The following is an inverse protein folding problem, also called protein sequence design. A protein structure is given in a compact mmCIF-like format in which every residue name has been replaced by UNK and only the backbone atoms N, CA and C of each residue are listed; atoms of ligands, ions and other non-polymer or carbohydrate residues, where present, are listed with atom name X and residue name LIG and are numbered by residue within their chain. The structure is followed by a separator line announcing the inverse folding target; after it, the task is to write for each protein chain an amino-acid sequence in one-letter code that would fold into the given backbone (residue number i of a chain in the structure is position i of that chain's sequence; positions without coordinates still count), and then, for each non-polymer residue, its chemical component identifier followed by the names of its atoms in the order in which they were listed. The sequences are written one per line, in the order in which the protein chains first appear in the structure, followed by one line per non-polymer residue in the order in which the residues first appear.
data_IF_428771016865
#
_entry.id   IF_428771016865
#
_cell.length_a   1.000
_cell.length_b   1.000
_cell.length_c   1.000
_cell.angle_alpha   90.00
_cell.angle_beta   90.00
_cell.angle_gamma   90.00
#
_symmetry.space_group_name_H-M   'P 1'
#
loop_
_entity.id
_entity.type
_entity.pdbx_description
1 polymer ?
#
# COMPACT_ATOMS: atom_id res chain seq x y z
N UNK A 1 -32.51 6.25 18.57
CA UNK A 1 -33.15 5.26 18.29
C UNK A 1 -32.85 3.89 18.47
N UNK A 2 -33.15 2.87 17.95
CA UNK A 2 -33.04 1.31 18.76
C UNK A 2 -33.09 0.50 17.51
N UNK A 3 -31.77 -0.36 17.50
CA UNK A 3 -31.33 -1.26 16.49
C UNK A 3 -32.12 -2.21 16.96
N UNK A 4 -32.52 -3.44 15.61
CA UNK A 4 -33.47 -4.18 16.35
C UNK A 4 -32.63 -5.60 14.92
N UNK A 5 -33.11 -6.43 15.89
CA UNK A 5 -32.54 -8.07 14.76
C UNK A 5 -32.76 -8.01 13.34
N UNK A 6 -34.25 -7.28 13.05
CA UNK A 6 -34.49 -7.51 11.61
C UNK A 6 -33.47 -6.55 10.90
N UNK A 7 -33.29 -4.98 11.50
CA UNK A 7 -32.59 -4.64 10.45
C UNK A 7 -31.08 -4.71 10.31
N UNK A 8 -30.48 -6.45 11.46
CA UNK A 8 -29.61 -6.48 11.15
C UNK A 8 -29.10 -7.55 10.44
N UNK A 9 -30.24 -8.67 10.22
CA UNK A 9 -30.65 -9.15 8.91
C UNK A 9 -30.76 -8.74 7.42
N UNK A 10 -31.56 -7.45 7.38
CA UNK A 10 -31.50 -6.71 6.25
C UNK A 10 -30.13 -6.17 6.09
N UNK A 11 -29.38 -5.60 6.85
CA UNK A 11 -28.07 -5.03 6.49
C UNK A 11 -26.71 -6.07 5.90
N UNK A 12 -27.20 -7.40 6.26
CA UNK A 12 -26.61 -8.27 6.28
C UNK A 12 -26.61 -9.00 5.09
N UNK A 13 -27.42 -8.85 4.24
CA UNK A 13 -28.57 -8.87 2.88
C UNK A 13 -28.09 -7.82 1.87
N UNK A 14 -27.64 -7.26 2.32
CA UNK A 14 -27.13 -5.53 1.68
C UNK A 14 -25.50 -5.48 1.79
N UNK A 15 -24.99 -6.52 2.25
CA UNK A 15 -23.49 -6.53 2.26
C UNK A 15 -22.80 -5.80 3.50
N UNK A 16 -23.52 -5.10 4.47
CA UNK A 16 -23.49 -4.11 5.68
C UNK A 16 -23.12 -5.25 7.29
N UNK A 17 -22.39 -4.91 7.65
CA UNK A 17 -21.96 -5.75 8.80
C UNK A 17 -22.94 -4.70 9.71
N UNK A 18 -22.76 -5.86 10.86
CA UNK A 18 -23.38 -4.74 12.64
C UNK A 18 -22.46 -3.52 12.88
N UNK A 19 -20.89 -3.85 13.09
CA UNK A 19 -20.52 -2.69 13.51
C UNK A 19 -20.55 -1.36 12.36
N UNK A 20 -20.63 -1.45 11.13
CA UNK A 20 -20.83 -0.26 10.41
C UNK A 20 -22.06 0.01 10.30
N UNK A 21 -23.37 -0.78 10.62
CA UNK A 21 -24.66 0.14 10.92
C UNK A 21 -24.80 0.56 12.21
N UNK A 22 -24.24 0.06 13.22
CA UNK A 22 -24.23 1.03 14.76
C UNK A 22 -23.27 2.03 14.14
N UNK A 23 -21.95 2.09 13.71
CA UNK A 23 -21.35 3.52 13.61
C UNK A 23 -22.35 4.41 13.16
N UNK A 24 -22.80 4.02 12.07
CA UNK A 24 -23.38 5.40 10.80
C UNK A 24 -24.72 5.50 12.01
N UNK A 25 -24.95 4.53 13.39
CA UNK A 25 -26.34 5.18 13.91
C UNK A 25 -26.20 6.25 14.74
N UNK A 26 -24.76 5.32 15.64
CA UNK A 26 -24.52 6.21 16.98
C UNK A 26 -23.79 7.05 16.67
N UNK A 27 -22.38 6.96 15.79
CA UNK A 27 -21.53 8.15 15.46
C UNK A 27 -21.79 9.20 14.31
N UNK A 28 -22.71 8.53 13.67
CA UNK A 28 -23.30 9.91 12.10
C UNK A 28 -24.41 10.32 12.07
N UNK A 29 -25.19 9.51 13.51
CA UNK A 29 -26.57 9.58 13.77
C UNK A 29 -27.43 9.69 12.31
N UNK A 30 -27.11 8.73 11.54
CA UNK A 30 -27.72 8.16 10.56
C UNK A 30 -29.13 7.93 10.65
N UNK A 31 -29.98 7.41 10.30
CA UNK A 31 -31.46 7.00 10.29
C UNK A 31 -31.48 5.32 9.85
N UNK A 32 -31.64 4.31 10.32
CA UNK A 32 -31.71 2.77 10.46
C UNK A 32 -31.76 2.54 9.05
N UNK A 33 -33.07 3.33 8.37
CA UNK A 33 -32.98 2.85 6.79
C UNK A 33 -32.33 3.34 6.20
N UNK A 34 -31.24 4.55 5.88
CA UNK A 34 -30.31 5.05 5.33
C UNK A 34 -29.09 3.96 6.03
N UNK A 35 -28.54 3.99 7.09
CA UNK A 35 -27.90 3.29 7.58
C UNK A 35 -27.50 1.17 7.04
N UNK A 36 -28.60 0.65 6.79
CA UNK A 36 -28.91 -0.92 5.88
C UNK A 36 -28.53 -0.64 4.41
N UNK A 37 -28.84 0.73 3.89
CA UNK A 37 -29.42 1.06 2.70
C UNK A 37 -27.68 1.47 1.27
N UNK A 38 -27.17 2.32 2.15
CA UNK A 38 -26.51 3.26 1.97
C UNK A 38 -25.08 2.00 1.71
N UNK A 39 -24.31 1.63 0.80
CA UNK A 39 -23.34 0.93 0.49
C UNK A 39 -21.96 1.55 1.11
N UNK A 40 -20.92 0.94 0.95
CA UNK A 40 -19.48 1.04 1.89
C UNK A 40 -18.97 1.61 0.77
N UNK A 41 -18.75 3.17 1.11
CA UNK A 41 -17.49 3.26 -0.17
C UNK A 41 -16.23 2.82 0.54
N UNK A 42 -15.99 2.12 -0.31
CA UNK A 42 -14.22 1.12 -0.20
C UNK A 42 -13.77 2.79 -0.79
N UNK A 43 -12.69 3.03 0.25
CA UNK A 43 -11.79 4.07 -0.17
C UNK A 43 -10.50 3.11 -0.98
N UNK A 44 -10.17 3.04 -2.18
CA UNK A 44 -9.06 2.14 -2.47
C UNK A 44 -7.91 2.42 -1.49
N UNK A 45 -8.09 0.79 -0.76
CA UNK A 45 -6.58 0.92 -0.07
C UNK A 45 -5.72 1.21 -0.81
N UNK A 46 -4.53 2.20 0.25
CA UNK A 46 -3.66 2.45 -0.32
C UNK A 46 -2.97 1.35 -0.83
N UNK A 47 -3.13 1.06 -1.80
CA UNK A 47 -1.98 0.08 -2.18
C UNK A 47 -0.15 0.60 -1.77
N UNK A 48 0.21 0.18 -1.76
CA UNK A 48 1.48 -0.02 -1.93
C UNK A 48 1.54 0.42 -3.29
N UNK A 49 1.76 1.77 -3.87
CA UNK A 49 1.84 2.26 -4.65
C UNK A 49 3.20 1.44 -5.19
N UNK A 50 3.73 0.59 -6.14
CA UNK A 50 4.21 -0.20 -6.87
C UNK A 50 5.47 0.64 -7.06
N UNK A 51 6.14 1.38 -6.11
CA UNK A 51 7.02 2.16 -6.72
C UNK A 51 8.18 1.95 -6.86
N UNK A 52 8.75 0.52 -6.88
CA UNK A 52 9.19 -0.65 -8.10
C UNK A 52 9.12 -0.15 -9.27
N UNK A 53 8.31 -0.54 -9.57
CA UNK A 53 7.57 -0.17 -11.08
C UNK A 53 8.28 1.21 -12.07
N UNK A 54 8.62 2.32 -11.01
CA UNK A 54 8.94 3.53 -11.49
C UNK A 54 10.20 3.80 -11.96
N UNK A 55 10.37 3.26 -10.67
CA UNK A 55 12.17 3.66 -10.03
C UNK A 55 12.99 2.23 -11.73
N UNK A 56 12.59 1.05 -11.80
CA UNK A 56 13.19 0.75 -12.60
C UNK A 56 12.69 0.98 -14.32
N UNK A 57 12.07 1.52 -14.28
CA UNK A 57 11.25 2.23 -15.91
C UNK A 57 12.06 3.46 -15.94
N UNK A 58 11.95 4.04 -14.89
CA UNK A 58 12.67 5.93 -15.25
C UNK A 58 14.78 5.27 -15.46
N UNK A 59 15.19 3.87 -14.41
CA UNK A 59 16.52 3.37 -14.98
C UNK A 59 16.73 3.25 -16.27
N UNK A 60 15.49 3.05 -16.62
CA UNK A 60 15.65 1.69 -18.16
C UNK A 60 15.66 3.00 -19.01
N UNK A 61 14.83 3.98 -18.43
CA UNK A 61 14.68 5.43 -20.08
C UNK A 61 16.00 6.05 -19.81
N UNK A 62 16.75 6.50 -18.25
CA UNK A 62 18.08 7.31 -18.26
C UNK A 62 18.67 5.94 -18.86
N UNK A 63 19.13 4.94 -19.30
CA UNK A 63 20.24 4.14 -19.79
C UNK A 63 19.93 4.06 -20.92
N UNK A 64 18.50 4.60 -21.59
CA UNK A 64 18.25 4.50 -23.51
C UNK A 64 18.44 6.50 -24.00
N UNK A 65 18.45 7.29 -22.93
CA UNK A 65 18.73 8.49 -22.83
C UNK A 65 20.39 8.17 -23.36
N UNK A 66 21.24 7.12 -22.73
CA UNK A 66 22.39 7.45 -23.11
C UNK A 66 23.10 7.70 -21.72
N UNK A 67 22.73 8.44 -20.78
CA UNK A 67 23.28 8.68 -19.08
C UNK A 67 24.02 7.96 -18.45
N UNK A 68 25.28 7.71 -18.50
CA UNK A 68 26.56 7.28 -17.97
C UNK A 68 26.76 8.10 -17.09
N UNK A 69 28.04 7.36 -16.24
CA UNK A 69 28.38 8.06 -15.25
C UNK A 69 29.85 8.71 -16.33
N UNK A 70 30.55 9.71 -15.20
CA UNK A 70 32.07 10.24 -16.38
C UNK A 70 32.96 8.96 -16.44
N UNK A 71 32.85 7.91 -16.39
CA UNK A 71 33.71 7.07 -16.44
C UNK A 71 32.55 5.94 -17.55
N UNK A 72 31.80 5.94 -18.23
CA UNK A 72 31.16 5.52 -18.98
C UNK A 72 30.21 4.17 -18.59
N UNK A 73 30.00 3.98 -17.12
CA UNK A 73 29.24 2.46 -16.35
C UNK A 73 28.27 3.53 -16.32
N UNK A 74 26.75 2.45 -16.58
CA UNK A 74 25.65 2.31 -16.08
C UNK A 74 25.22 1.95 -14.95
N UNK A 75 24.09 2.78 -14.75
CA UNK A 75 23.67 3.35 -13.70
C UNK A 75 23.40 1.75 -12.72
N UNK A 76 23.09 0.50 -13.35
CA UNK A 76 23.15 -0.80 -12.98
C UNK A 76 24.62 -1.55 -12.48
N UNK A 77 25.50 -1.11 -13.01
CA UNK A 77 26.98 -1.76 -12.49
C UNK A 77 27.20 -1.00 -11.30
N UNK A 78 26.85 0.43 -11.49
CA UNK A 78 27.16 1.01 -10.07
C UNK A 78 26.55 0.87 -8.35
N UNK A 79 25.18 0.51 -8.82
CA UNK A 79 24.33 -0.11 -7.69
C UNK A 79 25.06 -1.57 -7.25
N UNK A 80 25.28 -2.33 -8.19
CA UNK A 80 25.93 -4.13 -7.88
C UNK A 80 27.11 -3.63 -7.11
N UNK A 81 28.19 -2.95 -7.49
CA UNK A 81 29.29 -2.43 -6.85
C UNK A 81 29.03 -1.90 -5.62
N UNK A 82 28.32 -1.03 -5.49
CA UNK A 82 28.05 -0.29 -3.88
C UNK A 82 27.43 -1.36 -3.11
N UNK A 83 26.44 -2.17 -3.39
CA UNK A 83 26.28 -3.12 -2.77
C UNK A 83 27.15 -4.16 -2.10
N UNK A 84 28.35 -4.75 -3.04
CA UNK A 84 29.32 -5.68 -2.85
C UNK A 84 30.30 -5.03 -1.87
N UNK A 85 30.68 -3.45 -2.09
CA UNK A 85 31.54 -2.96 -1.15
C UNK A 85 30.74 -2.83 0.46
N UNK A 86 29.87 -2.33 0.88
CA UNK A 86 29.14 -2.82 1.90
C UNK A 86 29.23 -4.10 2.44
N UNK A 87 28.64 -4.85 1.42
CA UNK A 87 28.50 -6.30 2.23
C UNK A 87 30.58 -6.96 2.47
N UNK A 88 31.13 -6.29 1.89
CA UNK A 88 32.70 -6.57 2.21
C UNK A 88 33.06 -5.61 3.60
N UNK A 89 32.28 -4.53 3.60
CA UNK A 89 32.82 -4.08 4.79
C UNK A 89 32.19 -4.29 6.09
N UNK A 90 30.90 -5.02 6.36
CA UNK A 90 30.20 -5.33 7.07
C UNK A 90 31.14 -6.86 7.19
N UNK A 91 31.37 -7.88 6.38
CA UNK A 91 31.88 -9.18 6.79
C UNK A 91 33.37 -8.53 7.27
N UNK A 92 33.89 -7.56 7.09
CA UNK A 92 35.41 -7.12 7.97
C UNK A 92 35.49 -6.84 9.47
N UNK A 93 34.30 -6.64 9.67
CA UNK A 93 33.72 -6.24 10.95
C UNK A 93 33.39 -7.60 12.07
N UNK A 94 33.33 -8.71 10.98
CA UNK A 94 32.05 -10.26 11.53
C UNK A 94 33.18 -11.21 12.17
N UNK A 95 34.71 -11.05 12.25
CA UNK A 95 35.44 -11.86 12.28
C UNK A 95 36.28 -11.87 13.72
N UNK A 96 35.12 -12.25 14.62
CA UNK A 96 35.34 -12.48 16.15
C UNK A 96 34.12 -13.07 16.70
N UNK A 97 34.08 -14.67 16.45
CA UNK A 97 33.99 -15.21 17.66
C UNK A 97 34.05 -17.17 16.71
#
# INVERSE_FOLDING_TARGET
MKLKPEHIYQAEQNGIDYKTVNTRVKQHDWDIDRAINEPIKAKPRSQPVEVKSDIEHVIDELNALGYYDTAGKSLKELSTKLALHQIKAESSHNTWF
#
